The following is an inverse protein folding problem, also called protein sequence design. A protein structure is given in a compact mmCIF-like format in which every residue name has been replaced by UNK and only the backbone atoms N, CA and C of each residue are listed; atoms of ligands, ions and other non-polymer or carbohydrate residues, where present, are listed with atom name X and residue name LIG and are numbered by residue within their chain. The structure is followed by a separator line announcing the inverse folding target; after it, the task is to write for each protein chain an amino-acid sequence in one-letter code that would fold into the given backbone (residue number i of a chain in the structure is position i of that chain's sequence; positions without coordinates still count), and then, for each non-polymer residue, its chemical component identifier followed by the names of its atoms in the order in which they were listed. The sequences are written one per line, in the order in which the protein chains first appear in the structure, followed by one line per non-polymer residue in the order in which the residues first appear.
data_IF_172808600760
#
_entry.id   IF_172808600760
#
_cell.length_a   1.000
_cell.length_b   1.000
_cell.length_c   1.000
_cell.angle_alpha   90.00
_cell.angle_beta   90.00
_cell.angle_gamma   90.00
#
_symmetry.space_group_name_H-M   'P 1'
#
loop_
_entity.id
_entity.type
_entity.pdbx_description
1 polymer ?
#
# COMPACT_ATOMS: atom_id res chain seq x y z
N UNK A 1 5.98 -16.72 22.70
CA UNK A 1 4.95 -15.57 22.18
C UNK A 1 5.76 -15.04 21.77
N UNK A 2 6.40 -13.71 22.14
CA UNK A 2 7.28 -12.77 21.66
C UNK A 2 8.04 -13.18 19.95
N UNK A 3 8.74 -14.39 20.00
CA UNK A 3 9.35 -14.80 18.46
C UNK A 3 8.60 -15.40 17.76
N UNK A 4 7.16 -15.58 17.88
CA UNK A 4 6.64 -16.38 16.50
C UNK A 4 5.40 -14.74 16.30
N UNK A 5 5.46 -14.01 17.23
CA UNK A 5 4.87 -12.41 16.63
C UNK A 5 5.92 -11.64 15.89
N UNK A 6 6.94 -12.04 16.50
CA UNK A 6 8.09 -11.36 15.36
C UNK A 6 8.48 -11.95 14.15
N UNK A 7 8.46 -13.00 13.62
CA UNK A 7 8.50 -14.32 12.94
C UNK A 7 7.23 -13.80 11.80
N UNK A 8 6.42 -14.07 12.72
CA UNK A 8 5.13 -13.51 12.01
C UNK A 8 5.01 -12.20 11.10
N UNK A 9 5.30 -11.24 12.05
CA UNK A 9 5.72 -9.80 11.67
C UNK A 9 6.18 -9.69 10.75
N UNK A 10 7.09 -10.02 10.54
CA UNK A 10 8.81 -10.52 9.34
C UNK A 10 8.24 -10.94 8.22
N UNK A 11 7.67 -12.21 8.63
CA UNK A 11 7.00 -12.80 7.27
C UNK A 11 6.01 -11.71 6.11
N UNK A 12 5.16 -11.01 7.38
CA UNK A 12 3.86 -10.67 6.63
C UNK A 12 4.60 -9.24 6.44
N UNK A 13 5.63 -8.68 6.88
CA UNK A 13 6.29 -7.18 6.37
C UNK A 13 7.09 -7.45 4.64
N UNK A 14 7.35 -8.81 4.50
CA UNK A 14 7.55 -8.83 3.43
C UNK A 14 6.62 -9.03 2.34
N UNK A 15 4.96 -8.97 3.07
CA UNK A 15 4.55 -8.83 1.80
C UNK A 15 4.13 -7.61 1.26
N UNK A 16 4.76 -6.29 1.48
CA UNK A 16 4.92 -4.93 1.01
C UNK A 16 6.19 -5.25 0.13
N UNK A 17 7.33 -5.32 0.24
CA UNK A 17 8.11 -6.07 -1.52
C UNK A 17 7.11 -7.06 -2.48
N UNK A 18 6.96 -7.86 -1.77
CA UNK A 18 6.39 -8.88 -2.72
C UNK A 18 5.34 -8.38 -3.46
N UNK A 19 4.23 -7.65 -3.05
CA UNK A 19 3.35 -7.45 -4.17
C UNK A 19 3.68 -5.83 -4.52
N UNK A 20 4.76 -4.82 -3.78
CA UNK A 20 5.04 -4.05 -4.88
C UNK A 20 6.21 -4.54 -6.70
N UNK A 21 6.84 -5.69 -5.90
CA UNK A 21 7.72 -6.31 -7.24
C UNK A 21 6.34 -6.96 -7.96
N UNK A 22 5.58 -7.34 -7.53
CA UNK A 22 4.13 -8.28 -8.66
C UNK A 22 3.93 -7.23 -9.35
N UNK A 23 3.71 -6.02 -8.88
CA UNK A 23 2.56 -4.60 -9.53
C UNK A 23 3.86 -4.24 -10.16
N UNK A 24 5.17 -3.75 -10.29
CA UNK A 24 5.62 -3.67 -11.23
C UNK A 24 6.72 -4.43 -12.46
N UNK A 25 6.04 -5.74 -11.63
CA UNK A 25 6.59 -6.57 -13.22
C UNK A 25 5.43 -6.62 -13.78
N UNK A 26 3.64 -6.65 -13.43
CA UNK A 26 2.57 -6.46 -14.27
C UNK A 26 2.73 -4.83 -15.16
N UNK A 27 2.87 -4.42 -14.38
CA UNK A 27 2.75 -2.97 -14.59
C UNK A 27 3.72 -2.80 -16.45
N UNK A 28 4.95 -3.28 -15.90
CA UNK A 28 6.21 -3.57 -16.73
C UNK A 28 5.48 -4.31 -18.27
N UNK A 29 5.18 -5.43 -18.24
CA UNK A 29 4.29 -6.98 -18.72
C UNK A 29 2.95 -6.44 -19.65
N UNK A 30 1.97 -5.39 -18.89
CA UNK A 30 0.96 -5.38 -19.24
C UNK A 30 0.24 -4.08 -19.13
N UNK A 31 1.08 -3.12 -18.49
CA UNK A 31 0.54 -1.61 -18.20
C UNK A 31 -0.56 -1.88 -17.27
N UNK A 32 -1.08 -3.03 -16.70
CA UNK A 32 -2.27 -3.46 -15.48
C UNK A 32 -1.41 -3.40 -14.11
N UNK A 33 -2.01 -2.22 -13.64
CA UNK A 33 -1.90 -2.64 -12.21
C UNK A 33 -3.51 -3.03 -11.49
N UNK A 34 -3.24 -4.14 -11.22
CA UNK A 34 -4.59 -4.64 -10.45
C UNK A 34 -5.01 -4.12 -9.40
N UNK A 35 -6.30 -3.85 -9.25
CA UNK A 35 -6.91 -3.13 -7.85
C UNK A 35 -6.68 -3.98 -6.30
N UNK A 36 -6.68 -5.44 -6.81
CA UNK A 36 -6.47 -6.35 -5.77
C UNK A 36 -4.94 -6.07 -4.86
N UNK A 37 -4.02 -5.88 -5.63
CA UNK A 37 -2.71 -5.35 -5.41
C UNK A 37 -2.44 -3.53 -4.12
N UNK A 38 -3.47 -3.32 -4.50
CA UNK A 38 -3.73 -1.70 -4.00
C UNK A 38 -4.58 -2.13 -2.34
N UNK A 39 -5.67 -2.65 -3.31
CA UNK A 39 -5.95 -3.15 -1.47
C UNK A 39 -5.35 -4.28 -0.67
N UNK A 40 -4.89 -5.19 -1.04
CA UNK A 40 -3.76 -5.94 -0.43
C UNK A 40 -2.87 -5.02 0.16
N UNK A 41 -1.93 -4.39 -0.32
CA UNK A 41 -1.37 -3.29 0.36
C UNK A 41 -2.06 -2.53 1.32
N UNK A 42 -3.11 -1.68 1.19
CA UNK A 42 -3.60 -0.90 1.60
C UNK A 42 -4.40 -1.41 3.45
N UNK A 43 -4.81 -2.24 3.03
CA UNK A 43 -5.32 -3.45 4.32
C UNK A 43 -4.27 -3.93 4.82
N UNK A 44 -2.75 -4.79 4.29
CA UNK A 44 -2.19 -5.38 5.26
C UNK A 44 -1.24 -4.34 6.26
N UNK A 45 -1.24 -3.25 5.67
CA UNK A 45 -0.97 -2.27 7.25
C UNK A 45 -1.40 -2.54 8.74
N UNK A 46 -2.91 -2.08 8.97
CA UNK A 46 -3.52 -2.16 9.47
C UNK A 46 -3.45 -3.29 10.51
N UNK A 47 -3.27 -4.77 10.46
CA UNK A 47 -2.63 -5.43 11.38
C UNK A 47 -1.49 -5.34 11.76
N UNK A 48 -0.90 -4.44 10.98
CA UNK A 48 0.77 -4.54 11.50
C UNK A 48 0.72 -3.54 12.54
N UNK A 49 0.22 -2.59 12.23
CA UNK A 49 -0.05 -1.44 12.93
C UNK A 49 -0.46 -1.53 14.27
N UNK A 50 -1.87 -2.53 14.85
CA UNK A 50 -2.04 -2.96 15.82
C UNK A 50 -1.05 -3.91 16.08
N UNK A 51 -0.39 -4.58 15.71
CA UNK A 51 0.63 -5.91 16.33
C UNK A 51 1.63 -5.22 16.79
N UNK A 52 2.26 -3.89 16.42
CA UNK A 52 3.34 -3.18 16.47
C UNK A 52 2.91 -2.10 17.73
N UNK A 53 1.66 -2.36 18.09
CA UNK A 53 1.53 -1.60 19.33
C UNK A 53 1.18 0.23 18.87
N UNK A 54 1.07 0.69 17.58
CA UNK A 54 0.97 1.78 16.97
C UNK A 54 0.16 2.85 17.75
N UNK A 55 0.64 4.41 17.91
CA UNK A 55 -0.63 4.83 18.17
C UNK A 55 -1.56 5.02 17.26
N UNK A 56 -2.97 5.09 17.51
CA UNK A 56 -4.03 5.10 17.06
C UNK A 56 -3.92 6.66 16.12
N UNK A 57 -3.25 7.50 16.48
CA UNK A 57 -2.80 8.68 15.52
C UNK A 57 -2.15 8.45 14.72
N UNK A 58 -1.01 8.13 14.37
CA UNK A 58 0.09 7.72 13.58
C UNK A 58 -0.48 6.39 12.65
N UNK A 59 -1.48 5.76 13.04
CA UNK A 59 -2.18 4.59 12.39
C UNK A 59 -3.14 5.79 11.12
N UNK A 60 -3.78 6.79 12.29
CA UNK A 60 -4.80 7.79 11.23
C UNK A 60 -4.18 8.50 10.01
N UNK A 61 -2.92 9.09 10.76
CA UNK A 61 -1.95 9.79 10.10
C UNK A 61 -1.46 9.30 8.33
N UNK A 62 -1.04 7.76 8.68
CA UNK A 62 -0.55 6.69 7.62
C UNK A 62 -2.48 7.06 6.70
N UNK A 63 -2.91 6.17 6.79
CA UNK A 63 -3.98 6.83 6.01
C UNK A 63 -4.40 8.04 5.34
N UNK A 64 -4.49 8.73 6.50
CA UNK A 64 -4.42 10.44 5.85
C UNK A 64 -3.75 10.25 4.78
N UNK A 65 -2.81 10.51 4.84
CA UNK A 65 -1.35 9.74 3.78
C UNK A 65 -1.79 9.76 2.28
N UNK A 66 -2.25 7.99 2.58
CA UNK A 66 -2.40 7.31 1.50
C UNK A 66 -3.78 7.81 0.90
N UNK A 67 -4.73 8.46 1.60
CA UNK A 67 -5.75 9.53 1.14
C UNK A 67 -5.40 10.76 -0.15
N UNK A 68 -5.11 11.19 1.05
CA UNK A 68 -4.29 12.61 0.21
C UNK A 68 -3.79 12.03 -0.71
N UNK A 69 -2.49 11.44 -0.83
CA UNK A 69 -1.81 10.91 -2.20
C UNK A 69 -3.26 10.37 -3.38
N UNK A 70 -3.91 9.45 -2.61
CA UNK A 70 -5.25 9.24 -3.61
C UNK A 70 -5.96 10.61 -4.43
N UNK A 71 -6.42 11.55 -3.39
CA UNK A 71 -6.98 12.89 -3.62
C UNK A 71 -5.72 13.33 -5.30
N UNK A 72 -4.55 13.49 -4.47
CA UNK A 72 -3.62 14.13 -5.72
C UNK A 72 -3.35 13.71 -6.96
N UNK A 73 -3.81 12.06 -6.88
CA UNK A 73 -3.32 11.31 -7.60
C UNK A 73 -4.27 11.39 -8.92
N UNK A 74 -5.69 11.52 -8.41
CA UNK A 74 -6.84 11.63 -9.19
C UNK A 74 -6.53 12.61 -9.73
N UNK A 75 -6.53 13.85 -9.05
CA UNK A 75 -5.78 15.31 -9.98
C UNK A 75 -4.91 15.02 -11.02
N UNK A 76 -4.25 14.41 -11.18
CA UNK A 76 -3.33 14.46 -11.84
C UNK A 76 -3.73 13.40 -13.17
N UNK A 77 -4.54 12.60 -12.46
CA UNK A 77 -5.21 11.36 -13.60
C UNK A 77 -6.31 11.99 -14.47
N UNK A 78 -6.95 12.69 -13.94
CA UNK A 78 -8.20 13.52 -15.15
C UNK A 78 -7.51 14.84 -15.80
N UNK A 79 -5.87 15.47 -15.26
CA UNK A 79 -5.25 16.12 -16.22
C UNK A 79 -4.52 14.91 -17.49
N UNK A 80 -4.37 13.86 -17.37
CA UNK A 80 -3.68 13.17 -18.36
C UNK A 80 -2.45 12.35 -17.68
N UNK A 81 -2.05 12.94 -16.70
CA UNK A 81 -0.33 13.21 -16.48
C UNK A 81 0.27 11.79 -16.10
N UNK A 82 -0.52 11.24 -15.13
CA UNK A 82 -1.04 10.06 -14.51
C UNK A 82 -1.42 9.03 -14.92
N UNK A 83 -1.00 7.61 -15.07
CA UNK A 83 -2.19 6.45 -15.31
C UNK A 83 -3.01 6.21 -14.19
N UNK A 84 -4.32 5.99 -14.17
CA UNK A 84 -4.82 5.62 -13.15
C UNK A 84 -4.84 4.19 -12.80
N UNK A 85 -3.61 3.67 -13.00
CA UNK A 85 -2.91 2.69 -12.66
C UNK A 85 -1.94 2.89 -11.13
N UNK A 86 -1.08 4.16 -11.67
CA UNK A 86 -0.43 4.37 -10.80
C UNK A 86 -0.62 5.26 -9.37
N UNK A 87 -1.56 5.71 -9.49
CA UNK A 87 -2.67 6.78 -8.38
C UNK A 87 -2.99 5.51 -7.76
N UNK A 88 -3.25 4.42 -8.18
CA UNK A 88 -4.01 3.06 -6.85
C UNK A 88 -2.99 2.96 -5.80
N UNK A 89 -1.38 2.68 -6.98
CA UNK A 89 -0.39 2.37 -6.26
C UNK A 89 0.21 3.04 -5.35
N UNK A 90 0.44 4.35 -5.89
CA UNK A 90 0.85 5.59 -4.99
C UNK A 90 -0.08 5.71 -3.81
N UNK A 91 -1.07 5.40 -3.98
CA UNK A 91 -2.05 5.89 -2.28
C UNK A 91 -2.21 4.75 -1.96
N UNK A 92 -1.70 3.39 -2.02
CA UNK A 92 -2.25 2.23 -1.03
C UNK A 92 -0.23 2.25 -0.43
N UNK A 93 0.52 3.04 -0.98
CA UNK A 93 1.48 2.63 -0.18
C UNK A 93 2.32 3.91 0.67
N UNK A 94 1.02 5.14 0.92
CA UNK A 94 1.32 5.86 1.56
C UNK A 94 0.59 5.75 2.85
#
# INVERSE_FOLDING_TARGET
MNEVLTSFQGGAAALFPLVTVYVMVSDFRHRIIPNWASVVLGLAFLPFAILGDMDGGAIAAHYGAGVALLAMGVLLFTKGIIGGGDVKIIAAVG
#
